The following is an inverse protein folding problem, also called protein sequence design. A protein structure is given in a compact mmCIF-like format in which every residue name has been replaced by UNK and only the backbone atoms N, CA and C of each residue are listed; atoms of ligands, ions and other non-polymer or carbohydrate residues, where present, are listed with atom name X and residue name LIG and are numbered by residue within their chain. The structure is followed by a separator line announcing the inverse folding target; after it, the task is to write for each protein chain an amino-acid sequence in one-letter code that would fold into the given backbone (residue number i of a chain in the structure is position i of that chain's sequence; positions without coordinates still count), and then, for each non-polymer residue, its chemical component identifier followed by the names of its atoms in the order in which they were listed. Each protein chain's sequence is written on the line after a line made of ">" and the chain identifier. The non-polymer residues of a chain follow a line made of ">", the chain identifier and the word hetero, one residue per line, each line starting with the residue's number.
data_IF_720065442953
#
_entry.id   IF_720065442953
#
_cell.length_a   1.000
_cell.length_b   1.000
_cell.length_c   1.000
_cell.angle_alpha   90.00
_cell.angle_beta   90.00
_cell.angle_gamma   90.00
#
_symmetry.space_group_name_H-M   'P 1'
#
loop_
_entity.id
_entity.type
_entity.pdbx_description
1 polymer ?
#
# COMPACT_ATOMS: atom_id res chain seq x y z
N UNK A 1 -18.50 16.52 -20.14
CA UNK A 1 -18.54 15.15 -19.27
C UNK A 1 -16.88 14.26 -18.90
N UNK A 2 -15.68 15.08 -19.05
CA UNK A 2 -14.51 15.26 -18.67
C UNK A 2 -14.16 15.22 -17.19
N UNK A 3 -14.95 16.39 -16.66
CA UNK A 3 -14.78 17.06 -15.25
C UNK A 3 -15.64 15.92 -14.40
N UNK A 4 -16.48 14.67 -14.85
CA UNK A 4 -17.34 13.91 -14.26
C UNK A 4 -15.45 12.45 -13.74
N UNK A 5 -14.84 12.37 -14.55
CA UNK A 5 -13.61 11.78 -14.12
C UNK A 5 -12.57 12.91 -13.21
N UNK A 6 -12.91 14.06 -12.76
CA UNK A 6 -11.90 14.86 -12.21
C UNK A 6 -12.72 14.62 -10.57
N UNK A 7 -14.43 14.15 -10.50
CA UNK A 7 -15.29 14.49 -9.09
C UNK A 7 -15.14 12.90 -9.06
N UNK A 8 -15.59 12.03 -10.10
CA UNK A 8 -14.90 10.66 -9.14
C UNK A 8 -13.78 10.23 -9.08
N UNK A 9 -12.75 10.45 -9.54
CA UNK A 9 -11.17 10.85 -9.28
C UNK A 9 -11.13 11.44 -7.51
N UNK A 10 -11.44 12.07 -7.43
CA UNK A 10 -12.13 12.88 -5.87
C UNK A 10 -12.57 12.03 -4.62
N UNK A 11 -13.73 10.99 -5.50
CA UNK A 11 -14.60 10.85 -4.58
C UNK A 11 -13.55 9.04 -4.02
N UNK A 12 -13.28 8.54 -5.77
CA UNK A 12 -12.27 7.39 -5.20
C UNK A 12 -10.86 7.42 -4.76
N UNK A 13 -10.27 8.49 -4.49
CA UNK A 13 -8.76 9.14 -4.04
C UNK A 13 -9.23 9.15 -2.31
N UNK A 14 -10.10 9.95 -1.80
CA UNK A 14 -11.12 10.16 -1.08
C UNK A 14 -10.97 8.24 -0.14
N UNK A 15 -11.67 7.64 -0.70
CA UNK A 15 -12.67 6.14 -0.31
C UNK A 15 -10.91 5.43 0.01
N UNK A 16 -9.96 5.85 -0.91
CA UNK A 16 -8.71 4.74 -1.07
C UNK A 16 -7.94 5.14 0.34
N UNK A 17 -7.68 6.37 0.68
CA UNK A 17 -6.83 7.08 1.15
C UNK A 17 -7.48 6.80 2.73
N UNK A 18 -8.80 6.57 2.74
CA UNK A 18 -9.96 6.13 4.25
C UNK A 18 -9.64 4.77 4.62
N UNK A 19 -9.88 4.35 3.15
CA UNK A 19 -9.77 2.91 3.36
C UNK A 19 -8.48 1.84 3.68
N UNK A 20 -7.41 2.70 3.40
CA UNK A 20 -6.32 2.41 3.16
C UNK A 20 -5.80 1.28 2.06
N UNK A 21 -6.17 1.26 0.91
CA UNK A 21 -7.01 0.55 -0.02
C UNK A 21 -5.52 0.10 -0.88
N UNK A 22 -4.49 -0.83 -0.30
CA UNK A 22 -3.24 -0.92 -0.92
C UNK A 22 -3.07 -2.70 -1.41
N UNK A 23 -3.18 -2.48 -3.19
CA UNK A 23 -3.26 -3.71 -3.47
C UNK A 23 -1.69 -4.44 -3.25
N UNK A 24 -0.92 -4.04 -2.76
CA UNK A 24 0.25 -4.47 -2.64
C UNK A 24 0.80 -4.95 -1.62
N UNK A 25 -0.34 -4.46 -0.27
CA UNK A 25 0.07 -4.86 0.81
C UNK A 25 -1.12 -5.81 0.84
N UNK A 26 -1.81 -6.13 0.04
CA UNK A 26 -3.11 -7.31 0.00
C UNK A 26 -2.49 -8.29 -0.50
N UNK A 27 -1.79 -8.68 -1.51
CA UNK A 27 -1.29 -9.69 -2.15
C UNK A 27 0.04 -9.89 -0.72
N UNK A 28 1.04 -9.04 -0.58
CA UNK A 28 2.37 -9.09 0.06
C UNK A 28 1.84 -9.96 1.56
N UNK A 29 0.71 -9.49 2.13
CA UNK A 29 0.29 -9.83 3.41
C UNK A 29 -0.08 -11.70 3.39
N UNK A 30 -0.57 -12.14 2.32
CA UNK A 30 0.15 -13.31 2.00
C UNK A 30 0.89 -14.29 2.01
N UNK A 31 1.82 -13.33 1.68
CA UNK A 31 3.09 -14.32 2.11
C UNK A 31 3.81 -13.95 3.31
N UNK A 32 3.95 -12.50 3.55
CA UNK A 32 4.43 -12.31 4.85
C UNK A 32 3.82 -13.23 6.11
N UNK A 33 2.31 -12.86 6.00
CA UNK A 33 1.44 -13.17 7.47
C UNK A 33 0.88 -14.13 6.91
N UNK A 34 0.72 -15.22 5.83
CA UNK A 34 -0.09 -16.05 5.43
C UNK A 34 -1.68 -15.83 5.93
N UNK A 35 -2.23 -14.77 5.71
CA UNK A 35 -3.97 -13.90 5.86
C UNK A 35 -4.32 -14.02 4.22
N UNK A 36 -5.38 -14.46 4.06
CA UNK A 36 -5.95 -14.16 3.41
C UNK A 36 -7.19 -12.96 2.98
N UNK A 37 -7.46 -12.18 4.76
CA UNK A 37 -7.88 -11.03 4.69
C UNK A 37 -8.25 -10.23 3.89
N UNK A 38 -7.12 -9.96 3.67
CA UNK A 38 -7.02 -8.26 2.77
C UNK A 38 -7.18 -8.20 1.93
N UNK A 39 -6.72 -9.78 1.00
CA UNK A 39 -7.12 -10.22 -0.27
C UNK A 39 -8.63 -10.34 -0.39
N UNK A 40 -9.30 -11.01 0.35
CA UNK A 40 -10.58 -10.80 0.44
C UNK A 40 -11.05 -9.32 -0.04
N UNK A 41 -10.72 -7.91 0.30
CA UNK A 41 -11.24 -7.02 -0.02
C UNK A 41 -10.86 -6.85 -1.48
N UNK A 42 -9.97 -7.32 -2.25
CA UNK A 42 -9.69 -7.04 -3.35
C UNK A 42 -10.85 -7.98 -4.30
N UNK A 43 -11.43 -9.40 -3.82
CA UNK A 43 -12.04 -10.10 -4.06
C UNK A 43 -13.30 -9.44 -4.06
N UNK A 44 -13.80 -8.72 -3.51
CA UNK A 44 -15.17 -7.82 -3.33
C UNK A 44 -15.63 -6.89 -4.40
N UNK A 45 -14.04 -6.18 -4.36
CA UNK A 45 -14.23 -4.90 -6.05
C UNK A 45 -14.14 -5.75 -7.03
N UNK A 46 -13.63 -7.11 -6.88
CA UNK A 46 -13.65 -7.67 -8.44
C UNK A 46 -14.93 -8.31 -8.45
N UNK A 47 -15.47 -8.72 -7.55
CA UNK A 47 -16.98 -9.31 -7.35
C UNK A 47 -18.20 -8.45 -7.81
N UNK A 48 -17.90 -6.98 -6.99
CA UNK A 48 -19.10 -5.77 -7.59
C UNK A 48 -18.75 -5.77 -8.98
N UNK A 49 -17.48 -5.36 -9.39
CA UNK A 49 -17.10 -5.06 -11.08
C UNK A 49 -17.81 -6.12 -12.35
N UNK A 50 -17.67 -7.77 -11.35
CA UNK A 50 -18.06 -8.73 -12.50
C UNK A 50 -19.67 -8.66 -12.68
N UNK A 51 -20.73 -8.76 -11.73
CA UNK A 51 -21.54 -8.21 -11.52
C UNK A 51 -22.46 -7.18 -12.23
N UNK A 52 -21.76 -5.90 -11.69
CA UNK A 52 -21.99 -4.37 -12.28
C UNK A 52 -21.64 -4.47 -13.91
N UNK A 53 -20.72 -4.63 -14.35
CA UNK A 53 -20.38 -4.74 -15.59
C UNK A 53 -20.86 -5.81 -16.48
N UNK A 54 -21.22 -7.27 -15.97
CA UNK A 54 -22.13 -8.44 -16.62
C UNK A 54 -23.35 -7.48 -17.35
N UNK A 55 -23.93 -6.85 -16.10
CA UNK A 55 -25.40 -6.20 -15.92
C UNK A 55 -25.02 -5.25 -16.91
N UNK A 56 -24.24 -4.44 -16.87
CA UNK A 56 -24.30 -2.88 -18.36
C UNK A 56 -24.11 -3.59 -19.22
N UNK A 57 -23.15 -4.62 -19.63
CA UNK A 57 -22.97 -5.22 -20.97
C UNK A 57 -24.46 -5.78 -21.40
N UNK A 58 -25.12 -6.51 -20.32
CA UNK A 58 -26.30 -6.89 -20.93
C UNK A 58 -27.14 -6.06 -20.91
N UNK A 59 -27.19 -5.36 -20.82
CA UNK A 59 -28.19 -3.86 -20.81
C UNK A 59 -27.82 -3.00 -22.00
N UNK A 60 -26.57 -3.27 -22.82
CA UNK A 60 -26.23 -2.83 -24.26
C UNK A 60 -25.52 -1.25 -23.60
N UNK A 61 -25.61 -0.72 -22.42
CA UNK A 61 -25.07 0.51 -21.83
C UNK A 61 -23.37 0.73 -22.43
N UNK A 62 -22.91 -0.71 -22.52
CA UNK A 62 -21.24 -0.53 -22.53
C UNK A 62 -21.13 -1.89 -23.74
N UNK A 63 -19.76 -1.57 -24.17
CA UNK A 63 -19.00 -2.44 -25.24
C UNK A 63 -17.73 -2.44 -24.38
N UNK A 64 -17.74 -3.21 -24.03
CA UNK A 64 -15.60 -3.52 -23.31
C UNK A 64 -15.44 -4.15 -24.48
N UNK A 65 -14.18 -3.69 -24.50
CA UNK A 65 -12.97 -3.64 -25.89
C UNK A 65 -12.31 -5.16 -25.27
N UNK A 66 -12.00 -6.19 -25.70
CA UNK A 66 -11.21 -6.92 -25.18
C UNK A 66 -9.67 -7.45 -25.75
N UNK A 67 -8.97 -6.67 -25.04
CA UNK A 67 -7.01 -6.86 -26.30
C UNK A 67 -6.69 -8.28 -26.07
N UNK A 68 -6.08 -8.89 -27.42
CA UNK A 68 -5.79 -9.84 -27.63
C UNK A 68 -4.97 -10.40 -26.25
N UNK A 69 -5.07 -11.27 -25.87
CA UNK A 69 -4.07 -11.79 -24.77
C UNK A 69 -2.25 -11.70 -25.15
N UNK A 70 -1.42 -11.12 -24.57
CA UNK A 70 -0.15 -11.40 -25.43
C UNK A 70 0.52 -12.33 -24.17
N UNK A 71 0.47 -13.46 -24.02
CA UNK A 71 1.10 -14.48 -22.86
C UNK A 71 1.96 -13.86 -22.54
N UNK A 72 3.39 -14.26 -23.41
CA UNK A 72 4.81 -13.61 -22.87
C UNK A 72 4.49 -11.99 -22.33
N UNK A 73 4.83 -11.34 -22.88
CA UNK A 73 4.57 -9.71 -22.11
C UNK A 73 2.98 -9.51 -21.00
N UNK A 74 2.41 -10.26 -21.05
CA UNK A 74 1.63 -10.60 -19.86
C UNK A 74 2.82 -11.04 -17.98
N UNK A 75 3.13 -12.29 -18.61
CA UNK A 75 3.47 -12.63 -18.02
C UNK A 75 4.56 -12.39 -17.18
N UNK A 76 5.47 -11.47 -17.95
CA UNK A 76 6.99 -10.79 -17.99
C UNK A 76 6.66 -9.50 -17.15
N UNK A 77 6.08 -8.70 -17.78
CA UNK A 77 5.62 -7.74 -17.21
C UNK A 77 4.67 -7.57 -16.04
N UNK A 78 3.52 -8.58 -15.78
CA UNK A 78 3.17 -8.82 -14.31
C UNK A 78 4.24 -8.97 -13.66
N UNK A 79 4.95 -9.71 -13.66
CA UNK A 79 6.20 -10.28 -12.58
C UNK A 79 6.92 -9.30 -12.28
N UNK A 80 7.62 -8.14 -13.57
CA UNK A 80 8.19 -7.51 -12.82
C UNK A 80 7.49 -6.09 -12.40
N UNK A 81 6.52 -5.52 -12.40
CA UNK A 81 5.43 -4.82 -11.55
C UNK A 81 5.08 -5.45 -10.26
N UNK A 82 4.83 -7.01 -10.20
CA UNK A 82 4.81 -7.04 -9.25
C UNK A 82 6.00 -7.09 -8.05
N UNK A 83 7.01 -7.09 -8.92
CA UNK A 83 8.60 -6.69 -7.81
C UNK A 83 8.36 -5.23 -7.80
N UNK A 84 8.25 -4.46 -8.69
CA UNK A 84 8.51 -3.27 -8.64
C UNK A 84 7.35 -2.31 -7.29
N UNK A 85 6.13 -2.87 -7.63
CA UNK A 85 5.64 -2.09 -6.60
C UNK A 85 5.84 -2.18 -4.43
N UNK A 86 6.64 -3.52 -4.65
CA UNK A 86 7.02 -3.44 -3.07
C UNK A 86 8.04 -2.59 -2.99
N UNK A 87 9.55 -2.42 -4.14
CA UNK A 87 10.23 -1.24 -4.13
C UNK A 87 9.94 0.03 -4.15
N UNK A 88 8.54 0.32 -4.79
CA UNK A 88 8.31 1.31 -4.99
C UNK A 88 7.47 2.00 -3.44
N UNK A 89 7.38 0.86 -2.66
CA UNK A 89 6.02 0.43 -1.45
C UNK A 89 4.86 1.12 -1.60
N UNK A 90 4.19 0.76 -3.26
CA UNK A 90 2.66 1.36 -3.45
C UNK A 90 2.38 0.67 -4.83
N UNK A 91 1.10 0.63 -4.89
CA UNK A 91 0.65 0.11 -5.80
C UNK A 91 0.48 1.32 -7.18
N UNK A 92 -0.25 1.07 -8.45
CA UNK A 92 -0.33 2.47 -9.16
C UNK A 92 -1.30 3.18 -8.73
N UNK A 93 -2.24 3.15 -7.92
CA UNK A 93 -3.23 3.87 -7.56
C UNK A 93 -3.03 4.35 -6.13
N UNK A 94 -2.32 3.83 -5.41
CA UNK A 94 -1.81 4.03 -4.43
C UNK A 94 -0.38 5.29 -3.85
N UNK A 95 0.55 5.04 -4.89
CA UNK A 95 1.37 6.00 -5.25
C UNK A 95 0.72 7.40 -5.33
N UNK A 96 -0.71 7.21 -6.06
CA UNK A 96 -1.60 8.67 -6.53
C UNK A 96 -1.93 9.02 -5.03
N UNK A 97 -2.64 8.31 -4.30
CA UNK A 97 -3.38 8.48 -2.90
C UNK A 97 -2.40 8.73 -2.00
N UNK A 98 -0.86 8.19 -1.89
CA UNK A 98 0.04 8.68 -0.69
C UNK A 98 0.94 9.87 -1.27
N UNK A 99 0.48 10.44 -2.54
CA UNK A 99 1.26 11.34 -3.12
C UNK A 99 -0.18 12.48 -2.05
N UNK A 100 -0.83 12.51 -2.19
CA UNK A 100 -1.49 13.39 -1.57
C UNK A 100 -1.91 13.49 0.01
N UNK A 101 -1.18 12.25 0.65
CA UNK A 101 -1.17 12.44 1.99
C UNK A 101 0.68 12.48 2.54
N UNK A 102 1.23 13.00 1.41
CA UNK A 102 2.54 14.01 1.61
C UNK A 102 3.85 12.67 1.31
N UNK A 103 3.45 11.47 1.15
CA UNK A 103 4.76 10.78 1.05
C UNK A 103 5.69 11.55 -0.06
N UNK A 104 7.09 11.59 0.11
CA UNK A 104 7.85 12.00 -0.75
C UNK A 104 8.40 10.90 -1.81
N UNK A 105 8.45 9.90 -1.21
CA UNK A 105 8.59 8.52 -1.62
C UNK A 105 7.59 8.12 -2.79
N UNK A 106 6.28 8.36 -2.30
CA UNK A 106 5.34 8.18 -3.42
C UNK A 106 5.34 9.50 -4.96
N UNK A 107 5.83 10.87 -4.13
CA UNK A 107 6.07 11.45 -5.55
C UNK A 107 7.17 10.83 -6.27
N UNK A 108 8.35 10.49 -6.30
CA UNK A 108 9.33 10.24 -6.20
C UNK A 108 9.09 8.84 -7.35
N UNK A 109 8.09 7.57 -7.21
CA UNK A 109 7.72 6.53 -7.66
C UNK A 109 6.82 7.03 -8.71
N UNK A 110 6.21 7.87 -8.32
CA UNK A 110 4.70 8.84 -9.59
C UNK A 110 5.54 9.24 -10.52
N UNK A 111 6.42 10.06 -10.45
CA UNK A 111 7.25 10.62 -11.85
C UNK A 111 7.90 9.52 -12.41
N UNK A 112 9.07 8.47 -11.53
CA UNK A 112 9.36 7.56 -12.77
C UNK A 112 8.46 6.65 -13.26
N UNK A 113 7.00 5.97 -12.85
CA UNK A 113 6.21 5.27 -13.28
C UNK A 113 5.29 6.25 -14.47
N UNK A 114 5.36 7.45 -14.31
CA UNK A 114 4.48 8.32 -15.28
C UNK A 114 5.22 8.17 -16.34
N UNK A 115 6.37 8.36 -16.35
CA UNK A 115 7.33 8.51 -17.50
C UNK A 115 8.06 7.76 -18.18
N UNK A 116 8.00 6.45 -17.12
CA UNK A 116 8.56 5.02 -17.82
C UNK A 116 7.36 4.50 -18.72
N UNK A 117 5.84 5.06 -18.26
CA UNK A 117 4.77 4.14 -18.80
C UNK A 117 4.55 5.09 -19.63
N UNK A 118 4.86 6.27 -20.08
CA UNK A 118 5.32 7.32 -21.29
C UNK A 118 6.19 7.27 -22.08
N UNK A 119 7.12 6.67 -21.57
CA UNK A 119 8.35 6.06 -22.92
C UNK A 119 8.02 4.61 -23.43
N UNK A 120 7.73 4.10 -23.04
CA UNK A 120 6.98 2.91 -23.04
C UNK A 120 5.62 2.76 -24.29
N UNK A 121 4.80 3.70 -23.72
CA UNK A 121 3.03 3.52 -24.60
C UNK A 121 3.39 4.58 -25.65
N UNK A 122 4.62 5.34 -25.96
CA UNK A 122 4.12 6.57 -26.38
C UNK A 122 5.47 7.26 -27.13
N UNK A 123 6.65 6.93 -26.39
CA UNK A 123 7.60 7.86 -26.38
C UNK A 123 8.75 6.74 -27.55
N UNK A 124 9.86 6.57 -27.00
CA UNK A 124 11.09 6.58 -27.48
C UNK A 124 10.99 4.38 -27.30
N UNK A 125 10.59 4.35 -26.67
CA UNK A 125 10.70 2.74 -26.21
C UNK A 125 9.21 1.74 -26.64
N UNK A 126 8.13 2.84 -27.40
CA UNK A 126 7.08 2.21 -28.12
C UNK A 126 7.18 1.06 -29.30
N UNK A 127 8.49 1.46 -30.01
CA UNK A 127 8.52 -0.05 -30.85
C UNK A 127 8.89 -1.34 -30.03
N UNK A 128 9.50 -0.97 -28.80
CA UNK A 128 10.12 -2.43 -27.98
C UNK A 128 8.64 -2.89 -27.30
N UNK A 129 7.67 -1.93 -26.65
CA UNK A 129 6.75 -2.36 -26.51
C UNK A 129 5.57 -3.06 -27.37
N UNK A 130 5.98 -2.32 -28.19
CA UNK A 130 4.73 -3.16 -29.65
C UNK A 130 5.26 -4.52 -30.13
N UNK A 131 6.87 -4.84 -30.36
CA UNK A 131 7.61 -6.00 -30.59
C UNK A 131 7.09 -7.07 -29.76
N UNK A 132 7.20 -7.06 -28.41
CA UNK A 132 6.54 -7.68 -27.14
C UNK A 132 5.28 -8.06 -26.89
N UNK A 133 4.59 -7.25 -27.42
CA UNK A 133 2.84 -6.92 -27.34
C UNK A 133 2.35 -7.81 -29.03
N UNK A 134 2.78 -8.34 -29.56
CA UNK A 134 2.51 -8.54 -31.25
C UNK A 134 2.38 -9.80 -30.94
N UNK A 135 2.92 -10.59 -30.07
CA UNK A 135 2.94 -12.22 -29.71
C UNK A 135 1.25 -12.31 -29.26
N UNK A 136 0.30 -12.45 -29.51
CA UNK A 136 -1.00 -12.76 -29.20
C UNK A 136 -1.62 -13.76 -29.47
N UNK A 137 -2.75 -14.10 -28.59
CA UNK A 137 -3.74 -15.10 -28.91
C UNK A 137 -4.82 -14.66 -29.13
N UNK A 138 -5.57 -15.29 -29.91
CA UNK A 138 -6.85 -14.92 -30.00
C UNK A 138 -8.33 -15.36 -28.87
N UNK A 139 -7.56 -15.84 -28.09
CA UNK A 139 -8.35 -15.87 -26.58
C UNK A 139 -8.58 -14.96 -26.34
N UNK A 140 -9.33 -14.23 -25.50
CA UNK A 140 -10.29 -12.99 -25.35
C UNK A 140 -10.15 -13.50 -23.44
N UNK A 141 -11.53 -13.86 -23.26
CA UNK A 141 -11.96 -14.16 -22.16
C UNK A 141 -12.52 -15.74 -22.08
N UNK A 142 -12.73 -16.22 -21.28
CA UNK A 142 -12.81 -17.54 -20.37
C UNK A 142 -14.42 -17.60 -20.68
N UNK A 143 -15.52 -16.63 -20.56
CA UNK A 143 -16.58 -17.43 -20.80
C UNK A 143 -16.62 -17.70 -22.33
N UNK A 144 -16.12 -16.62 -23.26
CA UNK A 144 -16.66 -17.02 -24.21
C UNK A 144 -15.48 -18.19 -25.20
N UNK A 145 -14.29 -18.78 -24.42
CA UNK A 145 -13.88 -19.83 -24.35
C UNK A 145 -14.71 -21.11 -24.57
N UNK A 146 -15.61 -21.21 -23.36
CA UNK A 146 -16.64 -21.96 -22.85
C UNK A 146 -17.58 -21.71 -23.59
N UNK A 147 -17.91 -20.94 -24.10
CA UNK A 147 -19.81 -21.08 -25.06
C UNK A 147 -20.62 -20.77 -24.00
N UNK A 148 -20.12 -20.09 -22.63
CA UNK A 148 -20.87 -19.48 -21.41
C UNK A 148 -21.80 -18.55 -20.67
N UNK A 149 -22.67 -18.12 -20.71
CA UNK A 149 -22.73 -17.01 -19.61
C UNK A 149 -21.60 -16.32 -18.98
N UNK A 150 -21.64 -15.10 -19.11
CA UNK A 150 -20.57 -14.26 -18.03
C UNK A 150 -21.28 -14.63 -16.49
N UNK A 151 -22.80 -14.60 -16.44
CA UNK A 151 -23.52 -14.38 -15.31
C UNK A 151 -22.94 -15.57 -14.16
N UNK A 152 -22.55 -16.69 -14.73
CA UNK A 152 -22.29 -17.90 -14.04
C UNK A 152 -20.98 -17.92 -12.92
N UNK A 153 -19.65 -17.21 -13.98
CA UNK A 153 -18.93 -16.70 -13.36
C UNK A 153 -18.61 -15.08 -12.27
N UNK A 154 -19.98 -14.27 -12.67
CA UNK A 154 -20.29 -13.33 -11.96
C UNK A 154 -20.73 -13.74 -10.63
N UNK A 155 -21.71 -14.65 -10.44
CA UNK A 155 -22.70 -15.05 -9.45
C UNK A 155 -21.58 -16.23 -8.63
N UNK A 156 -20.80 -17.10 -9.55
CA UNK A 156 -19.83 -17.99 -8.85
C UNK A 156 -18.74 -17.27 -7.78
N UNK A 157 -18.09 -16.16 -8.85
CA UNK A 157 -17.39 -15.48 -7.71
C UNK A 157 -17.92 -14.48 -6.47
N UNK A 158 -19.03 -13.83 -6.67
CA UNK A 158 -19.69 -13.30 -6.22
C UNK A 158 -19.98 -14.18 -4.77
N UNK A 159 -20.77 -15.37 -4.99
CA UNK A 159 -20.68 -16.12 -3.56
C UNK A 159 -19.79 -16.66 -2.95
N UNK A 160 -18.40 -17.17 -3.72
CA UNK A 160 -17.16 -17.58 -3.09
C UNK A 160 -16.94 -16.07 -2.26
N UNK A 161 -16.90 -15.08 -2.76
CA UNK A 161 -16.23 -13.83 -2.04
C UNK A 161 -17.16 -13.37 -0.84
N UNK A 162 -18.54 -13.31 -0.86
CA UNK A 162 -19.52 -13.41 0.33
C UNK A 162 -19.62 -14.48 1.45
N UNK A 163 -19.30 -15.62 1.02
CA UNK A 163 -18.90 -16.39 1.89
C UNK A 163 -17.53 -16.78 2.51
N UNK A 164 -16.24 -15.83 1.71
CA UNK A 164 -14.96 -15.46 2.08
C UNK A 164 -14.84 -14.21 3.19
N UNK A 165 -15.64 -13.29 2.64
CA UNK A 165 -16.11 -12.25 3.89
C UNK A 165 -16.79 -12.19 4.47
N UNK A 166 -18.05 -13.13 4.82
CA UNK A 166 -18.49 -13.49 6.15
C UNK A 166 -17.49 -14.26 6.56
N UNK A 167 -16.55 -15.28 6.63
CA UNK A 167 -15.82 -16.10 7.57
C UNK A 167 -15.14 -14.92 8.32
N UNK A 168 -14.37 -14.39 7.63
CA UNK A 168 -13.37 -13.25 7.84
C UNK A 168 -14.06 -12.60 8.74
N UNK A 169 -15.30 -11.63 8.48
CA UNK A 169 -16.37 -10.62 9.83
C UNK A 169 -16.47 -11.79 10.73
N UNK A 170 -16.94 -13.09 10.79
CA UNK A 170 -17.17 -14.13 11.62
C UNK A 170 -16.18 -13.91 12.76
N UNK A 171 -14.91 -14.30 12.37
CA UNK A 171 -13.88 -14.23 13.08
C UNK A 171 -12.91 -12.91 13.63
N UNK A 172 -13.80 -11.96 13.05
CA UNK A 172 -13.30 -10.54 13.91
C UNK A 172 -13.70 -10.08 14.58
N UNK A 173 -15.41 -10.65 14.75
CA UNK A 173 -16.28 -10.36 15.74
C UNK A 173 -16.32 -11.64 16.55
N UNK A 174 -15.89 -12.52 16.59
CA UNK A 174 -15.36 -13.33 17.65
C UNK A 174 -14.35 -13.65 18.23
N UNK A 175 -12.84 -13.07 17.66
CA UNK A 175 -11.61 -12.71 18.11
C UNK A 175 -11.92 -11.47 19.00
N UNK A 176 -10.53 -11.54 19.70
CA UNK A 176 -10.49 -10.75 20.47
C UNK A 176 -10.35 -9.36 19.69
N UNK A 177 -10.97 -7.91 20.59
CA UNK A 177 -11.12 -6.92 19.73
C UNK A 177 -9.94 -5.99 19.51
N UNK A 178 -9.50 -5.41 18.52
CA UNK A 178 -7.90 -4.55 18.33
C UNK A 178 -8.51 -3.08 19.65
N UNK A 179 -7.61 -2.76 20.30
CA UNK A 179 -7.80 -1.53 20.70
C UNK A 179 -7.82 -0.37 19.64
N UNK A 180 -8.73 0.25 19.69
CA UNK A 180 -9.07 1.28 18.67
C UNK A 180 -8.70 2.88 19.23
N UNK A 181 -8.31 4.21 18.60
CA UNK A 181 -8.24 5.17 19.23
C UNK A 181 -9.79 5.60 19.07
N UNK A 182 -10.09 6.29 20.74
CA UNK A 182 -11.05 7.57 20.98
C UNK A 182 -11.16 8.51 20.01
N UNK A 183 -11.61 8.36 18.58
CA UNK A 183 -11.84 9.81 17.59
C UNK A 183 -12.91 10.07 17.04
N UNK A 184 -13.05 11.20 16.56
CA UNK A 184 -14.41 11.63 15.82
C UNK A 184 -14.43 10.42 14.63
N UNK A 185 -15.88 10.36 14.28
CA UNK A 185 -16.01 9.13 13.09
C UNK A 185 -15.33 10.02 11.82
N UNK A 186 -15.10 11.16 11.51
CA UNK A 186 -14.77 11.99 10.56
C UNK A 186 -13.38 11.31 10.45
N UNK A 187 -12.37 11.14 12.34
CA UNK A 187 -10.87 10.51 11.88
C UNK A 187 -10.70 8.89 11.39
N UNK A 188 -11.81 8.77 12.05
CA UNK A 188 -11.52 6.67 11.69
C UNK A 188 -11.62 6.32 10.52
N UNK A 189 -10.31 5.21 10.36
CA UNK A 189 -10.75 4.69 8.66
C UNK A 189 -11.64 3.89 8.53
N UNK A 190 -11.36 4.08 7.41
CA UNK A 190 -12.99 3.19 6.97
C UNK A 190 -12.62 1.79 6.63
N UNK A 191 -13.70 0.63 7.22
CA UNK A 191 -13.40 -0.68 6.99
C UNK A 191 -13.08 -0.92 5.85
N UNK A 192 -11.88 -1.91 5.66
CA UNK A 192 -11.45 -2.41 4.61
C UNK A 192 -12.22 -2.76 3.23
N UNK A 193 -13.19 -3.80 3.67
CA UNK A 193 -14.38 -4.35 3.09
C UNK A 193 -15.15 -3.12 2.60
N UNK A 194 -16.02 -2.32 3.70
CA UNK A 194 -16.60 -1.08 2.79
C UNK A 194 -16.17 -0.59 1.82
N UNK A 195 -14.59 -0.19 2.36
CA UNK A 195 -13.62 0.39 1.13
C UNK A 195 -14.13 -0.18 0.04
N UNK A 196 -13.99 -1.78 -0.13
CA UNK A 196 -14.10 -2.31 -1.60
C UNK A 196 -14.92 -2.49 -2.05
N UNK A 197 -15.95 -2.60 -1.24
CA UNK A 197 -17.61 -2.49 -1.90
C UNK A 197 -17.94 -0.66 -2.88
N UNK A 198 -17.43 0.36 -1.75
CA UNK A 198 -17.64 1.53 -2.56
C UNK A 198 -16.47 1.79 -3.65
N UNK A 199 -15.48 1.38 -3.57
CA UNK A 199 -14.52 1.20 -4.97
C UNK A 199 -15.01 0.30 -6.00
N UNK A 200 -15.38 -0.71 -5.76
CA UNK A 200 -16.45 -1.32 -6.81
C UNK A 200 -17.44 -0.91 -7.45
N UNK A 201 -18.14 -0.13 -6.89
CA UNK A 201 -19.55 0.61 -7.25
C UNK A 201 -19.22 2.13 -7.85
N UNK A 202 -17.78 2.46 -7.63
CA UNK A 202 -17.17 3.71 -8.02
C UNK A 202 -16.92 2.98 -9.67
N UNK A 203 -16.20 2.32 -9.88
CA UNK A 203 -15.49 1.95 -10.87
C UNK A 203 -16.80 0.62 -12.23
N UNK A 204 -17.96 0.50 -11.20
CA UNK A 204 -19.13 0.28 -12.23
C UNK A 204 -19.46 1.33 -12.98
N UNK A 205 -19.51 3.06 -11.93
CA UNK A 205 -20.12 3.86 -12.51
C UNK A 205 -19.15 4.47 -13.13
N UNK A 206 -18.03 4.42 -13.28
CA UNK A 206 -17.08 4.94 -14.22
C UNK A 206 -17.35 4.86 -15.26
N UNK A 207 -17.53 3.47 -15.61
CA UNK A 207 -17.47 2.70 -16.62
C UNK A 207 -18.52 3.94 -18.11
N UNK A 208 -20.02 3.73 -17.90
CA UNK A 208 -20.60 4.92 -18.81
C UNK A 208 -20.08 5.89 -18.42
N UNK A 209 -19.51 6.40 -17.21
CA UNK A 209 -19.11 8.15 -17.87
C UNK A 209 -17.76 8.49 -18.38
N UNK A 210 -16.96 7.16 -18.51
CA UNK A 210 -15.75 7.33 -19.52
C UNK A 210 -16.35 7.07 -20.70
N UNK A 211 -17.36 6.08 -20.86
CA UNK A 211 -17.90 5.84 -22.42
C UNK A 211 -18.34 6.90 -23.31
N UNK A 212 -19.38 7.40 -22.04
CA UNK A 212 -19.87 8.80 -23.00
C UNK A 212 -18.35 9.80 -23.01
N UNK A 213 -17.16 9.78 -23.15
CA UNK A 213 -16.32 10.72 -23.40
C UNK A 213 -15.52 10.15 -24.37
N UNK A 214 -15.89 8.96 -25.10
CA UNK A 214 -15.22 8.44 -26.26
C UNK A 214 -14.03 7.70 -25.33
N UNK A 215 -14.28 6.77 -24.54
CA UNK A 215 -13.11 6.15 -23.76
C UNK A 215 -13.65 4.69 -22.98
N UNK A 216 -14.07 3.91 -24.03
CA UNK A 216 -14.61 2.46 -23.78
C UNK A 216 -13.83 1.90 -23.04
N UNK A 217 -13.46 2.27 -21.70
CA UNK A 217 -12.80 1.50 -20.91
C UNK A 217 -13.18 2.40 -19.27
N UNK A 218 -12.71 1.38 -18.46
CA UNK A 218 -13.29 1.54 -16.54
C UNK A 218 -12.57 2.45 -15.87
N UNK A 219 -12.07 1.64 -15.15
CA UNK A 219 -11.04 2.79 -13.88
C UNK A 219 -9.45 2.25 -14.60
N UNK A 220 -8.49 3.14 -14.67
CA UNK A 220 -7.51 2.54 -15.26
C UNK A 220 -6.23 3.95 -15.03
N UNK A 221 -5.56 3.59 -14.34
CA UNK A 221 -4.06 4.16 -13.87
C UNK A 221 -3.21 4.86 -14.90
N UNK A 222 -2.64 3.54 -14.88
CA UNK A 222 -1.45 3.67 -16.18
C UNK A 222 -1.43 4.54 -16.83
N UNK A 223 -2.62 4.27 -18.39
CA UNK A 223 -2.98 5.14 -19.51
C UNK A 223 -2.82 6.88 -19.41
N UNK A 224 -3.48 6.77 -17.86
CA UNK A 224 -3.99 8.10 -17.55
C UNK A 224 -2.70 9.07 -16.88
N UNK A 225 -1.65 8.27 -15.79
CA UNK A 225 -0.81 8.67 -15.69
C UNK A 225 0.33 8.97 -16.91
N UNK A 226 0.24 8.47 -17.64
CA UNK A 226 1.68 8.57 -18.76
C UNK A 226 0.52 9.83 -19.60
N UNK A 227 -0.53 9.78 -20.11
CA UNK A 227 -1.33 10.66 -20.43
C UNK A 227 -0.84 12.47 -19.64
N UNK A 228 -1.67 12.15 -18.37
CA UNK A 228 -0.38 13.64 -17.86
C UNK A 228 0.73 14.10 -17.20
N UNK A 229 1.51 12.75 -17.88
CA UNK A 229 3.34 13.21 -18.12
C UNK A 229 3.72 13.96 -19.55
N UNK A 230 2.55 13.14 -20.63
CA UNK A 230 2.66 13.97 -22.05
C UNK A 230 2.27 15.25 -21.80
N UNK A 231 1.11 15.59 -21.22
CA UNK A 231 0.30 16.81 -20.97
C UNK A 231 1.48 18.15 -20.86
N UNK A 232 2.19 17.32 -19.40
CA UNK A 232 3.38 18.30 -19.05
C UNK A 232 4.55 18.59 -19.65
N UNK A 233 4.87 17.71 -20.71
CA UNK A 233 5.97 17.76 -21.56
C UNK A 233 5.68 18.38 -22.88
N UNK A 234 4.34 18.31 -23.53
CA UNK A 234 4.01 18.63 -24.79
C UNK A 234 3.10 19.59 -24.84
N UNK A 235 2.52 20.13 -23.77
CA UNK A 235 1.20 21.21 -23.62
C UNK A 235 0.55 20.59 -24.40
N UNK A 236 0.15 19.53 -25.03
CA UNK A 236 -1.01 18.78 -25.57
C UNK A 236 -2.33 18.82 -24.84
N UNK A 237 -3.42 19.34 -25.35
CA UNK A 237 -4.94 19.56 -24.58
C UNK A 237 -5.77 17.97 -24.82
N UNK A 238 -4.91 17.16 -25.73
CA UNK A 238 -5.82 15.86 -26.26
C UNK A 238 -4.56 14.95 -25.14
N UNK A 239 -4.12 15.00 -24.35
CA UNK A 239 -3.69 13.78 -23.26
C UNK A 239 -4.65 14.08 -22.08
N UNK A 240 -5.68 15.61 -22.04
CA UNK A 240 -6.37 15.59 -20.65
C UNK A 240 -7.81 15.10 -20.98
N UNK A 241 -7.65 13.56 -21.15
CA UNK A 241 -8.69 13.22 -21.35
C UNK A 241 -9.41 13.01 -19.99
N UNK A 242 -10.57 12.36 -19.81
CA UNK A 242 -11.46 11.70 -18.36
C UNK A 242 -10.70 11.30 -17.54
N UNK A 243 -9.44 10.11 -18.45
CA UNK A 243 -9.07 9.25 -17.18
C UNK A 243 -7.54 9.86 -16.80
N UNK A 244 -7.22 10.58 -17.44
CA UNK A 244 -6.21 11.72 -17.28
C UNK A 244 -6.64 12.54 -15.64
N UNK A 245 -8.05 13.14 -15.72
CA UNK A 245 -8.75 14.17 -15.08
C UNK A 245 -9.06 12.80 -13.61
N UNK A 246 -9.38 11.92 -13.78
CA UNK A 246 -9.45 10.91 -12.89
C UNK A 246 -8.15 10.47 -11.97
N UNK A 247 -7.17 10.64 -12.10
CA UNK A 247 -6.16 10.01 -11.62
C UNK A 247 -5.25 11.32 -10.78
N UNK A 248 -5.33 12.89 -11.65
CA UNK A 248 -5.62 14.04 -10.65
C UNK A 248 -6.33 14.27 -9.61
N UNK A 249 -7.49 13.66 -9.91
CA UNK A 249 -9.03 13.69 -8.81
C UNK A 249 -8.49 12.63 -7.87
N UNK A 250 -7.92 11.72 -8.00
CA UNK A 250 -7.29 11.02 -7.26
C UNK A 250 -6.68 11.15 -6.05
N UNK A 251 -5.44 12.24 -6.49
CA UNK A 251 -4.49 12.97 -5.73
C UNK A 251 -5.45 14.22 -4.77
N UNK A 252 -6.36 14.97 -5.26
CA UNK A 252 -7.11 15.84 -4.50
C UNK A 252 -8.08 15.37 -3.61
N UNK A 253 -8.28 14.72 -3.89
CA UNK A 253 -9.81 13.54 -2.92
C UNK A 253 -8.90 12.96 -2.21
N UNK A 254 -7.45 12.43 -2.56
CA UNK A 254 -6.64 11.80 -1.38
C UNK A 254 -5.86 13.05 -0.39
N UNK A 255 -5.53 14.07 -0.89
CA UNK A 255 -5.38 15.72 -0.19
C UNK A 255 -6.19 15.97 0.96
N UNK A 256 -7.50 16.09 0.54
CA UNK A 256 -8.14 16.94 1.33
C UNK A 256 -9.08 15.33 2.65
N UNK A 257 -8.95 14.05 1.78
CA UNK A 257 -9.37 13.45 3.25
C UNK A 257 -8.09 13.58 4.57
N UNK A 258 -6.79 13.18 3.85
CA UNK A 258 -5.61 13.10 4.63
C UNK A 258 -5.81 14.04 5.46
N UNK A 259 -6.31 16.08 5.22
CA UNK A 259 -5.90 17.31 5.66
C UNK A 259 -7.36 16.72 6.61
N UNK A 260 -8.39 16.08 6.38
CA UNK A 260 -9.56 16.32 7.23
C UNK A 260 -9.64 15.61 8.47
N UNK A 261 -8.80 14.00 7.77
CA UNK A 261 -8.07 12.94 9.17
C UNK A 261 -7.46 13.43 10.10
N UNK A 262 -6.52 14.70 9.50
CA UNK A 262 -5.69 15.08 10.06
C UNK A 262 -4.00 13.84 9.88
N UNK A 263 -4.24 12.96 9.06
CA UNK A 263 -3.26 12.46 8.64
C UNK A 263 -2.25 12.62 7.48
N UNK A 264 -2.30 14.22 7.02
CA UNK A 264 -1.62 14.27 5.96
C UNK A 264 -0.27 14.86 7.15
N UNK A 265 1.09 14.66 6.23
CA UNK A 265 2.48 15.03 6.76
C UNK A 265 3.32 14.77 5.90
N UNK A 266 4.32 15.55 5.53
CA UNK A 266 5.42 14.99 4.20
C UNK A 266 6.30 14.54 5.10
N UNK A 267 6.33 13.41 4.28
CA UNK A 267 7.81 12.62 5.16
C UNK A 267 8.26 12.18 3.72
N UNK A 268 9.78 12.74 4.29
CA UNK A 268 10.94 12.43 3.02
C UNK A 268 11.82 11.35 3.42
N UNK A 269 11.89 10.74 2.42
CA UNK A 269 12.14 9.42 3.12
C UNK A 269 14.17 9.21 2.95
N UNK A 270 14.81 8.57 3.40
CA UNK A 270 16.18 8.58 3.53
C UNK A 270 16.70 8.05 1.81
N UNK A 271 17.98 8.22 1.56
CA UNK A 271 18.49 8.36 0.22
C UNK A 271 18.61 6.70 -0.56
N UNK A 272 18.50 5.74 0.25
CA UNK A 272 18.46 4.36 -0.16
C UNK A 272 16.76 4.58 -0.66
N UNK A 273 15.95 4.68 0.53
CA UNK A 273 14.75 4.32 0.06
C UNK A 273 14.00 5.13 -0.82
N UNK A 274 14.61 6.55 -1.28
CA UNK A 274 14.08 7.70 -2.53
C UNK A 274 15.07 6.67 -3.36
N UNK A 275 15.92 5.95 -3.78
CA UNK A 275 16.29 5.15 -4.77
C UNK A 275 15.66 4.42 -5.57
N UNK A 276 15.59 3.65 -4.40
CA UNK A 276 14.10 2.41 -3.99
C UNK A 276 13.16 2.84 -4.99
N UNK A 277 12.68 3.90 -4.63
CA UNK A 277 11.29 4.51 -4.66
C UNK A 277 11.08 4.75 -6.27
N UNK A 278 12.35 5.55 -6.86
CA UNK A 278 12.35 5.88 -8.42
C UNK A 278 12.48 4.34 -9.24
N UNK A 279 13.68 3.72 -8.40
CA UNK A 279 13.82 2.39 -9.47
C UNK A 279 12.33 1.36 -9.50
N UNK A 280 11.65 1.53 -8.39
CA UNK A 280 10.45 0.69 -8.37
C UNK A 280 9.33 1.80 -8.97
N UNK A 281 9.19 2.86 -8.91
CA UNK A 281 8.62 3.74 -9.90
C UNK A 281 8.98 3.18 -11.49
N UNK A 282 10.05 3.56 -12.01
CA UNK A 282 10.43 3.02 -13.56
C UNK A 282 9.97 1.42 -13.91
N UNK A 283 10.45 0.74 -12.67
CA UNK A 283 9.79 -1.03 -12.61
C UNK A 283 8.49 -0.78 -13.22
N UNK A 284 7.72 -0.15 -12.44
CA UNK A 284 6.21 -0.46 -12.54
C UNK A 284 5.64 0.24 -13.73
N UNK A 285 6.23 1.21 -14.25
CA UNK A 285 5.61 1.35 -15.87
C UNK A 285 6.14 1.16 -16.94
N UNK A 286 7.23 0.26 -16.67
CA UNK A 286 7.81 -0.70 -17.97
C UNK A 286 6.92 -2.03 -17.49
N UNK A 287 6.45 -2.75 -16.50
CA UNK A 287 5.74 -3.75 -16.54
C UNK A 287 4.21 -3.56 -16.47
N UNK A 288 4.17 -1.95 -16.06
CA UNK A 288 2.39 -2.01 -16.70
C UNK A 288 2.13 -2.01 -18.14
N UNK A 289 3.26 -1.47 -18.93
CA UNK A 289 2.85 -0.79 -20.07
C UNK A 289 3.30 -2.97 -20.96
N UNK A 290 3.89 -3.97 -20.46
CA UNK A 290 3.87 -5.30 -21.09
C UNK A 290 2.82 -5.38 -20.38
N UNK A 291 2.63 -5.67 -19.36
CA UNK A 291 1.32 -6.23 -18.74
C UNK A 291 -0.04 -6.16 -19.36
N UNK A 292 0.20 -4.77 -20.26
CA UNK A 292 -1.54 -4.36 -20.89
C UNK A 292 -2.12 -3.09 -19.45
N UNK A 293 -1.62 -3.43 -18.07
CA UNK A 293 -1.93 -2.43 -17.39
C UNK A 293 -1.49 -2.84 -15.88
N UNK A 294 -1.83 -1.96 -14.64
CA UNK A 294 -1.48 -1.79 -13.57
C UNK A 294 -2.28 -2.91 -12.67
N UNK A 295 -2.25 -3.18 -11.62
CA UNK A 295 -3.07 -3.89 -10.68
C UNK A 295 -4.73 -3.47 -10.74
N UNK A 296 -5.27 -2.06 -10.76
CA UNK A 296 -6.26 -1.57 -10.75
C UNK A 296 -6.93 -2.02 -12.62
N UNK A 297 -6.13 -2.15 -13.58
CA UNK A 297 -6.76 -2.17 -14.75
C UNK A 297 -6.79 -3.68 -15.37
N UNK A 298 -5.65 -3.98 -15.07
CA UNK A 298 -5.88 -5.77 -15.66
C UNK A 298 -6.51 -6.02 -13.88
N UNK A 299 -5.65 -6.18 -12.72
CA UNK A 299 -5.99 -6.86 -11.80
C UNK A 299 -7.44 -6.59 -11.16
N UNK A 300 -8.31 -5.21 -11.64
CA UNK A 300 -9.31 -5.43 -10.77
C UNK A 300 -10.53 -4.92 -11.95
N UNK A 301 -10.30 -4.41 -13.11
CA UNK A 301 -11.27 -4.36 -14.08
C UNK A 301 -11.37 -5.85 -14.84
N UNK A 302 -9.78 -6.00 -15.90
CA UNK A 302 -9.73 -6.90 -16.55
C UNK A 302 -10.11 -8.23 -15.90
N UNK A 303 -9.39 -8.92 -14.68
CA UNK A 303 -10.53 -10.04 -13.98
C UNK A 303 -12.11 -10.28 -13.81
N UNK A 304 -12.27 -9.06 -13.49
CA UNK A 304 -13.59 -8.85 -13.41
C UNK A 304 -14.68 -9.00 -14.95
N UNK A 305 -14.12 -8.89 -16.07
CA UNK A 305 -14.34 -8.87 -17.23
C UNK A 305 -14.06 -10.69 -17.55
N UNK A 306 -13.38 -11.68 -16.74
CA UNK A 306 -12.89 -12.75 -16.66
C UNK A 306 -12.38 -13.25 -17.90
N UNK A 307 -10.99 -12.21 -18.22
CA UNK A 307 -10.10 -12.46 -19.33
C UNK A 307 -8.90 -13.33 -18.94
N UNK A 308 -8.53 -13.80 -19.67
CA UNK A 308 -6.96 -14.26 -19.40
C UNK A 308 -6.24 -13.80 -19.20
N UNK A 309 -5.90 -12.21 -19.92
CA UNK A 309 -4.66 -11.40 -19.36
C UNK A 309 -5.27 -10.62 -18.03
N UNK A 310 -6.70 -10.57 -17.52
CA UNK A 310 -6.56 -10.41 -16.21
C UNK A 310 -6.03 -11.11 -15.04
N UNK A 311 -6.65 -12.07 -15.40
CA UNK A 311 -6.46 -13.59 -14.20
C UNK A 311 -5.21 -13.60 -14.09
N UNK A 312 -4.12 -13.84 -15.65
CA UNK A 312 -3.02 -14.29 -15.29
C UNK A 312 -1.99 -13.64 -15.19
N UNK A 313 -2.03 -11.85 -14.85
CA UNK A 313 -1.48 -10.93 -14.88
C UNK A 313 -1.56 -10.69 -13.12
N UNK A 314 -2.87 -11.10 -12.69
CA UNK A 314 -2.84 -11.08 -11.45
C UNK A 314 -1.98 -12.06 -10.59
N UNK A 315 -2.01 -12.97 -10.96
CA UNK A 315 -1.16 -14.28 -10.47
C UNK A 315 0.17 -14.17 -10.75
N UNK A 316 0.60 -13.41 -11.53
CA UNK A 316 1.93 -13.07 -11.86
C UNK A 316 2.55 -11.76 -10.93
N UNK A 317 1.38 -11.22 -10.88
CA UNK A 317 1.77 -9.51 -10.06
C UNK A 317 1.84 -10.32 -8.65
N UNK A 318 0.78 -11.07 -7.96
CA UNK A 318 1.40 -11.78 -6.62
C UNK A 318 2.17 -12.47 -6.34
N UNK A 319 2.82 -13.49 -7.46
CA UNK A 319 4.28 -14.19 -7.55
C UNK A 319 5.38 -12.89 -7.50
N UNK A 320 5.30 -12.03 -8.27
CA UNK A 320 6.48 -11.19 -8.31
C UNK A 320 6.65 -10.67 -6.95
N UNK A 321 5.31 -10.12 -6.21
CA UNK A 321 5.28 -9.41 -5.00
C UNK A 321 6.05 -10.47 -3.99
N UNK A 322 5.40 -11.81 -3.98
CA UNK A 322 6.15 -12.76 -2.97
C UNK A 322 7.44 -12.90 -3.00
N UNK A 323 7.81 -12.90 -4.59
CA UNK A 323 9.44 -13.22 -4.91
C UNK A 323 10.12 -11.78 -4.12
N UNK A 324 9.34 -10.44 -4.23
CA UNK A 324 9.94 -9.04 -3.59
C UNK A 324 9.99 -9.52 -2.15
N UNK A 325 9.11 -9.69 -1.95
CA UNK A 325 8.94 -10.04 -0.47
C UNK A 325 10.05 -10.50 0.48
N UNK A 326 9.84 -11.58 -0.28
CA UNK A 326 11.24 -12.81 0.18
C UNK A 326 12.63 -12.26 0.03
N UNK A 327 12.83 -11.69 -0.47
CA UNK A 327 13.91 -10.57 -0.73
C UNK A 327 14.39 -9.70 -0.20
N UNK A 328 13.33 -8.57 0.08
CA UNK A 328 13.86 -7.17 0.37
C UNK A 328 12.77 -7.21 1.65
N UNK A 329 11.89 -7.59 2.53
CA UNK A 329 10.88 -7.59 3.57
C UNK A 329 11.85 -8.39 4.58
N UNK A 330 13.04 -9.09 4.64
CA UNK A 330 13.49 -9.31 6.21
C UNK A 330 14.25 -7.92 7.19
N UNK A 331 14.25 -8.92 8.03
CA UNK A 331 14.31 -7.71 9.04
C UNK A 331 15.28 -6.81 8.97
N UNK A 332 15.84 -6.06 9.03
CA UNK A 332 17.51 -5.46 8.37
C UNK A 332 17.87 -4.88 9.65
N UNK A 333 18.96 -5.84 10.10
CA UNK A 333 19.79 -6.13 10.86
C UNK A 333 19.78 -4.43 11.88
N UNK A 334 19.13 -4.46 13.02
CA UNK A 334 18.50 -3.21 13.70
C UNK A 334 20.00 -2.73 13.57
N UNK A 335 20.31 -1.37 12.74
CA UNK A 335 21.28 -0.10 12.88
C UNK A 335 20.67 1.43 14.32
N UNK A 336 21.28 0.73 15.71
CA UNK A 336 20.88 1.63 16.25
C UNK A 336 20.76 3.50 15.87
N UNK A 337 19.79 3.98 16.06
CA UNK A 337 18.96 5.25 15.79
C UNK A 337 20.22 6.22 15.73
N UNK A 338 20.56 6.33 14.17
CA UNK A 338 21.55 7.29 13.65
C UNK A 338 20.88 7.72 12.43
N UNK A 339 19.50 8.81 12.91
CA UNK A 339 19.14 9.94 12.35
C UNK A 339 18.19 9.04 10.08
N UNK A 340 18.11 7.81 10.82
CA UNK A 340 17.08 7.12 9.67
C UNK A 340 16.22 7.85 8.75
N UNK A 341 15.37 8.75 9.57
CA UNK A 341 14.56 9.63 9.17
C UNK A 341 14.82 10.85 9.93
N UNK A 342 14.99 12.01 9.60
CA UNK A 342 14.73 13.47 10.54
C UNK A 342 13.15 13.73 11.17
N UNK A 343 12.85 12.99 12.38
CA UNK A 343 11.94 13.81 12.58
C UNK A 343 12.23 14.19 14.44
N UNK A 344 12.88 14.99 14.60
CA UNK A 344 13.05 15.42 15.84
C UNK A 344 12.17 15.09 16.93
N UNK A 345 10.89 14.38 16.48
CA UNK A 345 9.57 14.10 17.70
C UNK A 345 9.57 13.12 18.25
N UNK A 346 10.62 11.80 17.85
CA UNK A 346 10.38 10.82 18.66
C UNK A 346 11.17 11.02 20.18
N UNK A 347 10.47 9.99 20.99
CA UNK A 347 10.46 10.27 22.45
C UNK A 347 11.00 11.20 22.99
N UNK A 348 10.07 12.10 23.38
CA UNK A 348 10.24 13.75 24.33
C UNK A 348 11.82 14.14 25.02
N UNK A 349 12.13 14.81 23.49
CA UNK A 349 12.97 15.35 24.06
C UNK A 349 14.52 15.69 25.24
N UNK A 350 14.01 14.33 25.49
CA UNK A 350 15.18 13.65 26.85
C UNK A 350 16.32 12.34 26.25
N UNK A 351 16.55 12.65 24.91
CA UNK A 351 17.64 11.92 24.79
C UNK A 351 18.25 12.86 25.43
N UNK A 352 19.30 12.35 26.58
CA UNK A 352 20.31 13.40 26.75
C UNK A 352 21.25 12.25 25.87
N UNK A 353 21.83 13.26 24.59
CA UNK A 353 22.44 13.41 24.21
C UNK A 353 23.79 12.48 25.07
N UNK A 354 24.90 11.66 25.12
CA UNK A 354 25.84 10.85 25.99
C UNK A 354 27.04 12.82 24.65
N UNK A 355 26.34 14.19 25.22
CA UNK A 355 27.71 14.70 25.37
C UNK A 355 29.11 14.34 25.69
N UNK A 356 30.23 13.65 24.98
CA UNK A 356 31.13 13.87 25.20
C UNK A 356 31.79 14.84 26.10
N UNK A 357 31.34 14.78 27.64
CA UNK A 357 31.89 15.87 28.18
C UNK A 357 33.41 14.89 29.02
N UNK A 358 34.16 15.46 27.92
CA UNK A 358 36.02 15.48 28.50
C UNK A 358 35.70 16.69 29.95
N UNK A 359 35.53 16.04 30.97
CA UNK A 359 35.85 16.50 32.65
C UNK A 359 36.64 16.37 33.05
N UNK A 360 37.86 16.65 32.84
CA UNK A 360 38.83 16.23 33.29
C UNK A 360 38.73 17.02 34.74
N UNK A 361 38.08 15.90 35.73
CA UNK A 361 38.26 16.17 37.23
C UNK A 361 39.22 15.40 37.92
N UNK A 362 40.72 15.98 37.93
CA UNK A 362 41.73 15.57 38.88
C UNK A 362 41.56 16.39 39.96
N UNK A 363 41.17 15.18 40.77
CA UNK A 363 41.25 15.27 42.55
C UNK A 363 41.79 13.89 42.71
N UNK A 364 42.67 14.56 44.41
CA UNK A 364 44.03 13.70 44.51
C UNK A 364 43.47 11.92 45.26
N UNK A 365 44.34 11.48 44.88
CA UNK A 365 44.75 9.93 45.55
C UNK A 365 44.19 9.85 46.73
N UNK A 366 42.84 9.19 47.83
CA UNK A 366 42.61 8.59 48.85
C UNK A 366 42.64 6.84 48.48
N UNK A 367 43.16 6.11 49.28
CA UNK A 367 42.83 4.83 48.81
C UNK A 367 42.11 4.68 49.96
N UNK A 368 40.97 4.48 49.78
CA UNK A 368 39.71 3.29 50.56
C UNK A 368 39.47 2.13 49.73
N UNK A 369 39.37 0.71 50.46
CA UNK A 369 39.31 -0.02 49.97
C UNK A 369 37.56 -0.52 49.72
N UNK A 370 37.10 -0.54 48.39
CA UNK A 370 35.62 -1.02 47.75
C UNK A 370 35.14 -2.15 48.56
N UNK A 371 33.99 -2.10 49.72
CA UNK A 371 33.32 -2.90 49.99
C UNK A 371 32.53 -3.23 48.82
N UNK A 372 32.62 -4.46 48.34
CA UNK A 372 31.99 -4.94 47.53
C UNK A 372 30.22 -5.20 47.41
N UNK A 373 29.52 -3.81 47.16
CA UNK A 373 28.04 -3.62 46.96
C UNK A 373 28.00 -4.15 45.57
N UNK A 374 27.27 -5.78 45.53
CA UNK A 374 27.20 -6.31 44.08
C UNK A 374 25.66 -5.27 43.76
N UNK A 375 26.22 -4.94 42.98
CA UNK A 375 25.29 -3.91 41.63
C UNK A 375 24.57 -5.34 40.76
N UNK A 376 23.29 -5.35 41.45
CA UNK A 376 22.32 -6.32 40.54
C UNK A 376 22.52 -6.38 39.13
N UNK A 377 22.84 -7.18 38.60
CA UNK A 377 23.43 -6.96 37.07
C UNK A 377 22.24 -6.11 36.31
N UNK A 378 22.46 -5.37 35.67
CA UNK A 378 21.71 -4.51 35.02
C UNK A 378 21.44 -4.84 33.65
N UNK A 379 20.82 -5.72 33.58
CA UNK A 379 20.56 -6.60 32.12
C UNK A 379 20.36 -5.92 31.02
N UNK A 380 21.46 -5.86 30.04
CA UNK A 380 21.92 -5.29 28.98
C UNK A 380 20.31 -5.26 27.99
N UNK A 381 20.46 -4.14 27.36
CA UNK A 381 19.09 -3.69 26.60
C UNK A 381 18.91 -4.62 25.90
N UNK A 382 18.24 -5.54 24.70
CA UNK A 382 18.13 -5.85 23.03
C UNK A 382 18.73 -5.44 22.31
N UNK A 383 19.41 -5.71 21.66
CA UNK A 383 20.37 -5.01 21.05
C UNK A 383 19.52 -4.23 19.57
N UNK A 384 19.64 -2.82 19.97
CA UNK A 384 19.20 -1.92 18.85
C UNK A 384 17.94 -1.23 19.54
N UNK A 385 17.19 -2.03 20.92
CA UNK A 385 15.87 -0.85 21.68
C UNK A 385 16.66 -0.37 22.61
N UNK A 386 16.21 1.15 23.02
CA UNK A 386 16.23 2.24 23.93
C UNK A 386 15.57 2.12 24.88
N UNK A 387 16.04 1.44 26.25
CA UNK A 387 15.11 1.08 27.55
C UNK A 387 14.88 2.50 28.01
N UNK A 388 13.32 3.14 27.99
CA UNK A 388 13.16 4.18 28.57
C UNK A 388 12.59 4.42 29.61
N UNK A 389 12.20 3.09 30.68
CA UNK A 389 11.69 3.00 31.84
C UNK A 389 12.32 1.20 32.07
N UNK A 390 12.23 0.71 33.21
CA UNK A 390 12.37 -0.61 34.03
C UNK A 390 11.31 -1.07 32.90
N UNK A 391 12.11 -2.39 32.10
CA UNK A 391 11.00 -3.37 31.09
C UNK A 391 10.38 -2.48 29.91
N UNK A 392 10.13 -0.98 29.93
CA UNK A 392 10.13 -0.87 28.80
C UNK A 392 11.07 -0.05 27.75
N UNK A 393 10.80 -0.80 26.75
CA UNK A 393 11.55 -0.61 25.61
C UNK A 393 11.29 0.53 24.58
N UNK A 394 12.02 1.27 23.63
CA UNK A 394 11.53 1.73 22.69
C UNK A 394 11.82 1.71 21.16
N UNK A 395 10.56 1.80 20.63
CA UNK A 395 11.21 1.33 18.75
C UNK A 395 10.91 2.59 18.04
N UNK A 396 11.37 3.62 17.37
CA UNK A 396 11.26 4.24 16.78
C UNK A 396 10.86 4.11 15.28
N UNK A 397 10.01 4.17 14.41
CA UNK A 397 9.77 3.88 12.91
C UNK A 397 9.10 4.89 12.81
N UNK A 398 9.13 5.91 12.95
CA UNK A 398 8.87 7.62 12.47
C UNK A 398 9.62 7.52 10.96
N UNK A 399 8.57 8.04 9.82
CA UNK A 399 9.29 8.04 8.63
C UNK A 399 8.94 6.49 7.87
N UNK A 400 9.14 5.69 8.16
CA UNK A 400 9.25 4.21 7.97
C UNK A 400 7.92 3.93 6.88
N UNK A 401 8.01 3.12 5.97
CA UNK A 401 6.79 3.33 4.95
C UNK A 401 6.27 1.86 5.74
N UNK A 402 4.95 1.54 5.06
CA UNK A 402 4.54 0.35 5.43
C UNK A 402 5.22 -0.78 4.78
N UNK A 403 5.83 -1.97 5.02
CA UNK A 403 5.08 -2.51 5.90
C UNK A 403 6.36 -2.44 7.22
N UNK A 404 6.84 -2.03 6.91
CA UNK A 404 8.46 -1.91 8.19
C UNK A 404 8.10 -1.20 9.49
N UNK A 405 7.21 -0.49 9.64
CA UNK A 405 6.89 -0.36 10.62
C UNK A 405 6.40 -1.23 11.65
N UNK A 406 5.65 -2.46 11.28
CA UNK A 406 4.77 -4.02 11.69
C UNK A 406 6.25 -4.96 11.92
N UNK A 407 6.72 -4.95 10.80
CA UNK A 407 7.46 -5.89 10.90
C UNK A 407 8.89 -5.54 11.82
N UNK A 408 9.43 -4.77 11.91
CA UNK A 408 10.19 -4.10 13.40
C UNK A 408 9.62 -4.51 14.28
N UNK A 409 8.46 -3.97 14.46
CA UNK A 409 7.65 -4.25 15.97
C UNK A 409 7.72 -5.80 16.01
N UNK A 410 7.37 -6.54 15.37
CA UNK A 410 7.56 -7.79 15.52
C UNK A 410 8.88 -8.36 15.92
N UNK A 411 9.27 -8.05 15.01
CA UNK A 411 10.98 -9.10 15.13
C UNK A 411 11.63 -7.84 16.82
N UNK A 412 10.74 -6.92 17.18
CA UNK A 412 11.39 -6.05 18.53
C UNK A 412 10.52 -6.87 19.67
N UNK A 413 9.55 -7.51 19.34
CA UNK A 413 8.56 -8.34 20.44
C UNK A 413 9.13 -9.61 20.60
N UNK A 414 9.66 -10.69 19.69
CA UNK A 414 10.49 -11.12 19.13
C UNK A 414 11.59 -11.59 20.50
N UNK A 415 12.60 -10.29 20.80
CA UNK A 415 13.54 -10.36 21.48
C UNK A 415 13.19 -10.12 22.82
N UNK A 416 11.85 -9.25 23.57
CA UNK A 416 11.37 -9.00 24.67
C UNK A 416 11.07 -10.41 25.60
N UNK A 417 11.08 -10.25 26.84
CA UNK A 417 10.47 -11.05 27.82
C UNK A 417 8.95 -11.12 28.01
N UNK A 418 8.31 -12.31 28.55
CA UNK A 418 6.99 -12.06 29.08
C UNK A 418 7.15 -10.89 30.29
N UNK A 419 5.64 -9.89 29.67
CA UNK A 419 5.97 -8.91 30.91
C UNK A 419 6.50 -7.36 30.58
N UNK A 420 7.33 -7.76 29.50
CA UNK A 420 7.91 -6.41 29.20
C UNK A 420 7.44 -5.56 28.19
N UNK A 421 7.48 -4.36 27.60
CA UNK A 421 6.41 -3.68 26.73
C UNK A 421 7.18 -2.85 26.15
N UNK A 422 6.94 -3.18 25.09
CA UNK A 422 7.42 -2.26 23.55
C UNK A 422 6.62 -1.07 23.33
N UNK A 423 7.67 0.12 23.38
CA UNK A 423 6.50 1.69 22.75
C UNK A 423 6.88 1.60 21.63
N UNK A 424 6.26 1.97 20.54
CA UNK A 424 6.15 1.76 19.30
C UNK A 424 5.66 3.41 18.60
N UNK A 425 6.59 4.41 18.88
CA UNK A 425 6.38 5.52 18.02
C UNK A 425 6.77 5.17 16.13
N UNK A 426 5.19 5.73 15.65
CA UNK A 426 5.50 5.25 14.10
C UNK A 426 4.45 6.49 13.45
N UNK A 427 4.13 6.76 12.02
CA UNK A 427 3.53 8.01 11.28
C UNK A 427 3.02 7.18 9.63
N UNK A 428 3.31 5.76 9.71
CA UNK A 428 2.82 4.82 8.61
C UNK A 428 1.33 4.99 9.33
N UNK A 429 0.02 5.56 8.32
CA UNK A 429 -1.28 5.37 8.73
C UNK A 429 -1.75 4.27 8.88
N UNK A 430 -1.37 3.11 7.90
CA UNK A 430 -1.82 1.56 7.73
C UNK A 430 -1.05 1.15 9.17
N UNK A 431 -0.36 1.22 9.83
CA UNK A 431 0.36 0.78 11.14
C UNK A 431 -0.62 1.05 12.59
N UNK A 432 -1.53 2.14 12.39
CA UNK A 432 -2.57 2.33 13.66
C UNK A 432 -3.69 1.24 13.14
N UNK A 433 -3.89 0.34 12.38
CA UNK A 433 -4.72 -0.87 12.33
C UNK A 433 -3.76 -1.99 12.65
N UNK A 434 -3.05 -2.15 11.83
CA UNK A 434 -2.06 -3.47 12.15
C UNK A 434 -1.21 -3.55 13.12
N UNK A 435 -0.56 -2.79 13.69
CA UNK A 435 -0.05 -2.93 15.18
C UNK A 435 -1.11 -3.61 16.13
N UNK A 436 -2.44 -2.88 16.82
CA UNK A 436 -2.92 -3.30 17.79
C UNK A 436 -3.28 -4.54 17.44
N UNK A 437 -3.63 -4.89 16.05
CA UNK A 437 -4.69 -5.78 15.38
C UNK A 437 -3.59 -7.47 15.47
N UNK A 438 -2.37 -6.94 15.21
CA UNK A 438 -1.51 -8.17 15.39
C UNK A 438 -1.14 -8.31 17.01
N UNK A 439 -1.44 -7.13 17.56
CA UNK A 439 -0.97 -7.58 19.26
C UNK A 439 -2.15 -8.37 19.44
N UNK A 440 -3.06 -8.30 19.24
CA UNK A 440 -4.47 -8.90 19.27
C UNK A 440 -4.19 -10.29 19.14
N UNK A 441 -4.34 -10.54 18.13
CA UNK A 441 -3.84 -12.03 17.33
C UNK A 441 -2.45 -12.63 18.08
N UNK A 442 -1.57 -12.09 18.38
CA UNK A 442 -0.77 -12.54 19.12
C UNK A 442 -0.54 -12.90 20.67
N UNK A 443 -1.98 -11.89 20.98
CA UNK A 443 -1.98 -12.20 22.48
C UNK A 443 -1.34 -11.28 23.68
N UNK A 444 -0.79 -10.27 22.54
CA UNK A 444 -0.45 -9.14 23.28
C UNK A 444 -1.23 -8.18 23.66
N UNK A 445 -0.82 -7.12 25.13
CA UNK A 445 -1.77 -6.54 25.78
C UNK A 445 -1.10 -5.42 25.24
N UNK A 446 -2.18 -4.27 24.57
CA UNK A 446 -2.45 -2.73 24.15
C UNK A 446 -2.74 -1.99 25.38
N UNK A 447 -1.14 -1.77 26.19
CA UNK A 447 -1.84 -0.61 27.16
C UNK A 447 -2.17 1.06 27.15
N UNK A 448 -1.65 1.10 26.24
CA UNK A 448 -1.61 2.55 25.62
C UNK A 448 -1.99 2.43 24.02
N UNK A 449 -2.65 3.50 23.83
CA UNK A 449 -2.57 4.05 22.17
C UNK A 449 -2.92 5.84 21.97
N UNK A 450 -1.78 6.22 21.62
CA UNK A 450 -2.13 7.63 21.11
C UNK A 450 -1.94 8.44 20.56
N UNK A 451 -2.52 9.84 20.01
CA UNK A 451 -1.93 10.32 18.61
C UNK A 451 -1.11 11.43 19.90
N UNK A 452 0.19 11.45 19.10
CA UNK A 452 1.44 12.16 19.75
C UNK A 452 1.45 13.87 18.98
N UNK A 453 1.37 13.87 17.83
CA UNK A 453 1.07 14.91 16.95
C UNK A 453 0.59 14.85 15.64
N UNK A 454 1.04 15.72 14.74
CA UNK A 454 -0.20 15.74 13.81
C UNK A 454 1.22 14.41 12.71
N UNK A 455 -0.44 13.45 12.43
CA UNK A 455 -0.24 12.74 12.15
C UNK A 455 1.01 11.37 12.43
N UNK A 456 1.04 11.62 13.24
CA UNK A 456 1.91 10.32 14.53
C UNK A 456 1.26 10.02 15.32
N UNK A 457 1.50 8.55 15.71
CA UNK A 457 0.72 7.79 16.67
C UNK A 457 2.14 7.16 18.07
N UNK A 458 1.75 6.76 18.67
CA UNK A 458 2.38 5.87 20.18
C UNK A 458 1.76 4.84 20.07
N UNK A 459 2.02 3.62 20.39
CA UNK A 459 1.27 2.65 21.12
C UNK A 459 2.27 1.92 21.91
N UNK A 460 1.70 1.32 23.32
CA UNK A 460 2.72 0.52 23.73
C UNK A 460 2.04 -1.01 23.77
N UNK A 461 2.94 -1.85 23.83
CA UNK A 461 2.57 -3.09 23.74
C UNK A 461 3.30 -4.08 24.43
N UNK A 462 2.39 -4.56 25.25
CA UNK A 462 3.01 -5.24 26.55
C UNK A 462 2.63 -6.70 26.15
N UNK A 463 3.71 -7.86 26.36
CA UNK A 463 4.35 -9.25 25.87
C UNK A 463 3.57 -9.87 26.79
N UNK A 464 2.61 -10.77 26.02
CA UNK A 464 1.89 -11.82 27.24
C UNK A 464 2.45 -13.15 27.17
#
# INVERSE_FOLDING_TARGET
>A
MLITGLILGAVLGAVMQRGRFCVTGMLRDIFTRGTWRPFTALLIVISVHAIGLTALTSAGIITPEYSPFAPAAVIVGAFIFGVSIVLAGGCASGTWYRAGEGLVGSWLALVGYALSAAAMKTGPLSGVNAWLRQFTVGQTTVPATFGLSPWWFAIGLGVLTAYLAARFLQAEFSGPRPVSLAQPLHRRPLHVYLAAVIIGVIGVVAWPLSAATGRNDGLGITTPSKNVANYIVTGDSSFLDWGALLVLGILVGALIAAKVSGEFRVRVPDARTSSRAVVGGIGMGVGASWAGGCTVGNGMVQTSLFTYQGWVALAFFAVGVGVAAKIWLKPSGRKTAAGTYSTDESVDGRAAHPETATTSVTAPAYAVAPVALKVREQQSAPAGLTEVAPGEFALDTLGAVCPFPLIEAVSAMDELRSGQTLVIDFDCTQATDAIPRWAAEAGHEVTEFRATGDAGWRTKVRKG
#
